data_IF_096778726923
#
_entry.id   IF_096778726923
#
_cell.length_a   1.000
_cell.length_b   1.000
_cell.length_c   1.000
_cell.angle_alpha   90.00
_cell.angle_beta   90.00
_cell.angle_gamma   90.00
#
_symmetry.space_group_name_H-M   'P 1'
#
loop_
_entity.id
_entity.type
_entity.pdbx_description
1 polymer ?
#
# COMPACT_ATOMS: atom_id res chain seq x y z
N UNK A 1 -9.93 -28.20 29.77
CA UNK A 1 -10.39 -27.17 29.40
C UNK A 1 -10.84 -27.61 28.39
N UNK A 2 -11.86 -26.59 28.14
CA UNK A 2 -13.06 -27.18 27.22
C UNK A 2 -13.09 -25.98 25.84
N UNK A 3 -13.20 -26.24 24.88
CA UNK A 3 -13.36 -25.88 23.60
C UNK A 3 -14.56 -25.44 23.27
N UNK A 4 -14.55 -23.55 23.23
CA UNK A 4 -16.15 -23.45 22.35
C UNK A 4 -16.16 -24.03 21.18
N UNK A 5 -17.52 -24.83 20.88
CA UNK A 5 -18.10 -24.87 19.58
C UNK A 5 -18.60 -24.20 19.27
N UNK A 6 -18.02 -23.94 18.33
CA UNK A 6 -18.39 -22.77 17.24
C UNK A 6 -19.56 -23.13 16.52
N UNK A 7 -20.69 -22.29 16.52
CA UNK A 7 -22.27 -22.61 16.06
C UNK A 7 -22.06 -22.23 14.65
N UNK A 8 -22.36 -23.13 13.44
CA UNK A 8 -22.37 -22.74 12.21
C UNK A 8 -23.64 -21.26 11.97
N UNK A 9 -23.49 -20.73 10.80
CA UNK A 9 -24.28 -19.94 11.12
C UNK A 9 -25.18 -19.91 10.59
N UNK A 10 -26.38 -19.01 11.17
CA UNK A 10 -28.29 -18.98 10.67
C UNK A 10 -28.33 -18.52 9.08
N UNK A 11 -29.45 -19.84 8.97
CA UNK A 11 -29.59 -19.29 7.13
C UNK A 11 -30.21 -17.97 7.12
N UNK A 12 -30.49 -16.99 7.96
CA UNK A 12 -30.84 -15.18 7.51
C UNK A 12 -29.48 -14.91 7.63
N UNK A 13 -28.45 -15.63 8.13
CA UNK A 13 -27.40 -14.48 8.04
C UNK A 13 -26.70 -14.84 6.62
N UNK A 14 -26.59 -16.32 6.07
CA UNK A 14 -26.39 -16.72 4.77
C UNK A 14 -27.60 -15.82 3.55
N UNK A 15 -28.46 -15.91 3.81
CA UNK A 15 -29.32 -15.45 2.71
C UNK A 15 -29.05 -13.38 2.95
N UNK A 16 -28.71 -13.29 3.76
CA UNK A 16 -28.69 -11.74 3.87
C UNK A 16 -27.12 -11.43 3.14
N UNK A 17 -26.10 -12.69 3.33
CA UNK A 17 -25.02 -12.37 2.18
C UNK A 17 -24.85 -12.57 1.07
N UNK A 18 -25.93 -13.93 0.44
CA UNK A 18 -26.14 -14.03 -0.81
C UNK A 18 -26.54 -12.70 -1.48
N UNK A 19 -27.76 -11.85 -1.03
CA UNK A 19 -28.16 -10.73 -1.44
C UNK A 19 -27.27 -9.61 -1.69
N UNK A 20 -26.51 -10.17 -1.16
CA UNK A 20 -24.91 -8.47 -0.84
C UNK A 20 -24.21 -9.27 -2.19
N UNK A 21 -24.06 -10.90 -2.03
CA UNK A 21 -23.17 -11.14 -3.25
C UNK A 21 -23.57 -10.67 -4.50
N UNK A 22 -25.37 -11.16 -4.50
CA UNK A 22 -26.03 -10.74 -6.16
C UNK A 22 -25.77 -9.40 -6.33
N UNK A 23 -25.63 -8.14 -5.82
CA UNK A 23 -24.71 -7.03 -6.33
C UNK A 23 -23.67 -6.86 -6.60
N UNK A 24 -23.11 -7.87 -6.59
CA UNK A 24 -21.73 -7.84 -6.65
C UNK A 24 -21.40 -8.79 -8.54
N UNK A 25 -21.80 -8.13 -8.99
CA UNK A 25 -22.00 -9.12 -10.89
C UNK A 25 -20.86 -10.49 -10.65
N UNK A 26 -20.93 -11.12 -10.92
CA UNK A 26 -20.36 -12.50 -11.64
C UNK A 26 -19.56 -12.55 -12.48
N UNK A 27 -18.03 -12.33 -12.55
CA UNK A 27 -17.13 -12.19 -13.91
C UNK A 27 -17.35 -13.43 -14.77
N UNK A 28 -18.18 -13.06 -15.51
CA UNK A 28 -18.24 -14.54 -16.85
C UNK A 28 -16.83 -13.89 -17.57
N UNK A 29 -16.91 -15.13 -18.53
CA UNK A 29 -15.88 -14.70 -19.49
C UNK A 29 -15.71 -13.94 -20.83
N UNK A 30 -14.70 -13.42 -20.89
CA UNK A 30 -14.78 -12.31 -21.68
C UNK A 30 -15.38 -11.89 -22.73
N UNK A 31 -16.70 -11.94 -23.35
CA UNK A 31 -16.98 -11.43 -24.57
C UNK A 31 -16.42 -10.77 -25.96
N UNK A 32 -16.16 -11.08 -26.92
CA UNK A 32 -15.22 -10.55 -28.07
C UNK A 32 -15.59 -9.09 -28.48
N UNK A 33 -14.54 -8.38 -27.91
CA UNK A 33 -15.13 -6.80 -28.37
C UNK A 33 -14.85 -6.84 -29.65
N UNK A 34 -15.68 -6.20 -30.25
CA UNK A 34 -15.81 -5.77 -31.56
C UNK A 34 -15.04 -4.43 -31.98
N UNK A 35 -13.96 -4.23 -32.52
CA UNK A 35 -13.03 -3.27 -32.71
C UNK A 35 -13.63 -2.31 -33.63
N UNK A 36 -14.64 -1.55 -33.40
CA UNK A 36 -14.59 -0.06 -34.06
C UNK A 36 -13.97 0.58 -33.67
N UNK A 37 -13.21 1.94 -35.11
CA UNK A 37 -12.21 2.71 -35.02
C UNK A 37 -12.30 3.14 -33.91
N UNK A 38 -11.57 3.83 -32.91
CA UNK A 38 -10.39 4.52 -32.20
C UNK A 38 -10.20 5.64 -33.24
N UNK A 39 -10.89 6.77 -31.80
CA UNK A 39 -10.13 7.83 -32.38
C UNK A 39 -11.56 8.90 -32.16
N UNK A 40 -11.85 9.65 -31.29
CA UNK A 40 -12.22 11.39 -31.31
C UNK A 40 -13.24 11.31 -30.31
N UNK A 41 -13.49 10.35 -28.99
CA UNK A 41 -14.11 10.62 -28.13
C UNK A 41 -13.92 10.90 -26.52
N UNK A 42 -12.67 11.70 -26.28
CA UNK A 42 -12.17 12.15 -25.21
C UNK A 42 -12.70 13.25 -24.52
N UNK A 43 -13.38 14.22 -25.58
CA UNK A 43 -13.67 15.34 -25.41
C UNK A 43 -15.27 15.77 -25.05
N UNK A 44 -16.07 14.55 -25.62
CA UNK A 44 -17.44 14.82 -25.10
C UNK A 44 -17.90 14.80 -23.59
N UNK A 45 -18.60 15.74 -23.28
CA UNK A 45 -18.55 16.45 -21.92
C UNK A 45 -19.77 15.17 -21.00
N UNK A 46 -20.35 14.56 -21.43
CA UNK A 46 -21.03 13.15 -20.98
C UNK A 46 -20.79 11.96 -21.24
N UNK A 47 -19.35 11.90 -21.50
CA UNK A 47 -18.75 10.46 -21.35
C UNK A 47 -17.95 11.01 -20.39
N UNK A 48 -17.29 12.16 -20.07
CA UNK A 48 -16.30 12.16 -19.26
C UNK A 48 -17.51 12.26 -18.00
N UNK A 49 -18.29 12.92 -18.01
CA UNK A 49 -18.96 13.13 -16.74
C UNK A 49 -19.60 11.59 -16.11
N UNK A 50 -19.91 10.53 -16.91
CA UNK A 50 -20.10 9.24 -17.16
C UNK A 50 -18.76 8.40 -16.53
N UNK A 51 -17.69 8.54 -16.80
CA UNK A 51 -16.63 8.15 -16.56
C UNK A 51 -15.98 8.45 -15.01
N UNK A 52 -16.20 9.92 -14.48
CA UNK A 52 -15.95 10.54 -13.57
C UNK A 52 -17.01 9.57 -12.56
N UNK A 53 -18.43 9.72 -12.43
CA UNK A 53 -19.38 9.06 -11.50
C UNK A 53 -19.19 7.53 -11.74
N UNK A 54 -18.97 6.61 -12.65
CA UNK A 54 -18.61 5.51 -12.38
C UNK A 54 -17.49 5.46 -11.90
N UNK A 55 -16.21 5.82 -12.11
CA UNK A 55 -14.82 5.61 -11.37
C UNK A 55 -15.13 6.15 -9.98
N UNK A 56 -15.63 7.02 -9.47
CA UNK A 56 -16.27 7.34 -7.81
C UNK A 56 -17.09 6.86 -7.44
N UNK A 57 -17.73 5.77 -7.79
CA UNK A 57 -19.00 4.93 -7.61
C UNK A 57 -18.16 3.92 -7.34
N UNK A 58 -17.23 3.40 -7.86
CA UNK A 58 -16.04 2.01 -8.03
C UNK A 58 -15.68 1.90 -6.57
N UNK A 59 -14.83 3.36 -6.12
CA UNK A 59 -13.69 3.63 -5.67
C UNK A 59 -14.45 4.09 -4.15
N UNK A 60 -15.87 4.32 -4.27
CA UNK A 60 -16.40 4.82 -2.93
C UNK A 60 -17.00 3.10 -2.28
N UNK A 61 -17.20 2.35 -3.13
CA UNK A 61 -17.35 0.71 -2.93
C UNK A 61 -16.70 -0.08 -2.39
N UNK A 62 -14.97 0.48 -2.79
CA UNK A 62 -14.03 -0.11 -2.86
C UNK A 62 -13.25 0.39 -1.29
N UNK A 63 -12.97 1.54 -1.22
CA UNK A 63 -12.99 1.76 0.06
C UNK A 63 -14.02 1.65 1.35
N UNK A 64 -15.32 1.80 1.09
CA UNK A 64 -16.27 1.14 2.00
C UNK A 64 -15.77 -0.59 2.58
N UNK A 65 -15.77 -1.07 1.36
CA UNK A 65 -15.11 -2.85 1.36
C UNK A 65 -14.02 -3.15 1.87
N UNK A 66 -12.92 -2.10 1.69
CA UNK A 66 -11.71 -2.28 2.21
C UNK A 66 -11.95 -1.89 3.74
N UNK A 67 -12.38 -0.95 4.14
CA UNK A 67 -12.55 -0.38 5.60
C UNK A 67 -13.27 -1.86 6.56
N UNK A 68 -14.64 -1.92 5.80
CA UNK A 68 -15.44 -3.18 6.50
C UNK A 68 -14.15 -4.88 7.07
N UNK A 69 -14.12 -4.90 5.81
CA UNK A 69 -13.03 -6.04 5.64
C UNK A 69 -11.68 -6.13 6.64
N UNK A 70 -10.96 -4.61 7.18
CA UNK A 70 -9.74 -4.55 8.16
C UNK A 70 -10.90 -4.30 9.44
N UNK A 71 -11.92 -4.13 9.48
CA UNK A 71 -12.65 -4.10 10.84
C UNK A 71 -13.10 -5.28 11.40
N UNK A 72 -12.69 -6.77 10.26
CA UNK A 72 -13.23 -8.38 10.29
C UNK A 72 -14.60 -7.95 10.12
N UNK A 73 -15.40 -7.02 9.90
CA UNK A 73 -17.06 -7.61 9.32
C UNK A 73 -17.57 -8.09 8.34
N UNK A 74 -16.78 -8.37 7.00
CA UNK A 74 -16.78 -8.93 6.24
C UNK A 74 -16.01 -10.13 5.62
N UNK A 75 -16.39 -10.77 4.93
CA UNK A 75 -14.90 -12.09 4.16
C UNK A 75 -14.58 -11.24 3.30
N UNK A 76 -12.84 -11.12 3.08
CA UNK A 76 -11.53 -10.59 1.89
C UNK A 76 -12.43 -12.35 0.51
N UNK A 77 -12.42 -11.24 -0.26
CA UNK A 77 -13.26 -11.70 -1.71
C UNK A 77 -14.16 -13.09 -1.12
N UNK A 78 -15.15 -13.09 -0.41
CA UNK A 78 -15.80 -14.41 0.18
C UNK A 78 -15.12 -15.76 0.25
N UNK A 79 -14.00 -15.67 0.91
CA UNK A 79 -12.98 -16.61 1.38
C UNK A 79 -12.34 -16.43 2.34
N UNK A 80 -12.11 -15.72 3.01
CA UNK A 80 -11.17 -15.47 4.29
C UNK A 80 -11.86 -14.70 4.97
N UNK A 81 -12.17 -14.44 6.10
CA UNK A 81 -11.90 -13.74 7.40
C UNK A 81 -11.38 -13.17 8.17
N UNK A 82 -10.70 -11.79 7.97
CA UNK A 82 -9.38 -11.04 8.78
C UNK A 82 -9.86 -10.98 9.79
N UNK A 83 -9.56 -11.51 11.43
CA UNK A 83 -10.09 -10.92 12.45
C UNK A 83 -8.98 -9.86 12.87
N UNK A 84 -9.02 -8.70 13.85
CA UNK A 84 -8.78 -7.70 14.29
C UNK A 84 -7.34 -7.99 14.92
N UNK A 85 -7.51 -9.48 15.54
CA UNK A 85 -6.29 -10.16 16.13
C UNK A 85 -5.16 -10.87 15.14
N UNK A 86 -5.99 -11.47 14.16
CA UNK A 86 -4.93 -12.07 12.88
C UNK A 86 -4.13 -11.02 12.07
N UNK A 87 -5.23 -9.57 11.68
CA UNK A 87 -4.58 -8.62 11.19
C UNK A 87 -3.14 -8.30 12.02
N UNK A 88 -3.57 -8.04 13.17
CA UNK A 88 -1.92 -7.40 13.91
C UNK A 88 -1.06 -8.46 14.03
N UNK A 89 -1.44 -9.89 13.47
CA UNK A 89 -0.54 -10.60 13.66
C UNK A 89 0.37 -10.97 12.23
N UNK A 90 0.03 -10.46 11.24
CA UNK A 90 0.49 -10.13 9.92
C UNK A 90 1.97 -9.56 9.99
N UNK A 91 3.26 -9.79 9.64
CA UNK A 91 4.28 -9.78 10.03
C UNK A 91 5.00 -7.94 9.25
N UNK A 92 3.93 -7.32 8.78
CA UNK A 92 4.03 -6.38 8.69
C UNK A 92 3.43 -4.81 9.29
N UNK A 93 2.83 -5.84 10.19
CA UNK A 93 2.05 -4.87 11.51
C UNK A 93 2.74 -4.92 12.91
N UNK A 94 3.99 -4.88 12.56
CA UNK A 94 5.04 -4.14 13.66
C UNK A 94 4.57 -3.12 14.09
N UNK A 95 4.38 -3.11 15.23
CA UNK A 95 3.86 -2.14 16.14
C UNK A 95 4.40 -0.28 15.95
N UNK A 96 5.89 -0.61 15.66
CA UNK A 96 6.56 1.05 15.51
C UNK A 96 6.10 1.50 13.85
N UNK A 97 6.43 0.32 13.27
CA UNK A 97 6.00 0.72 11.78
C UNK A 97 4.28 1.26 11.61
N UNK A 98 4.02 0.28 12.13
CA UNK A 98 2.18 0.80 11.87
C UNK A 98 2.19 2.39 12.80
N UNK A 99 2.46 2.50 13.91
CA UNK A 99 2.50 4.23 14.25
C UNK A 99 2.64 5.01 13.62
N UNK A 100 3.87 4.66 12.19
CA UNK A 100 4.21 5.36 11.14
C UNK A 100 3.56 5.79 10.32
N UNK A 101 2.72 4.17 10.07
CA UNK A 101 2.06 4.70 9.24
C UNK A 101 0.93 5.37 9.37
N UNK A 102 -0.08 4.89 10.38
CA UNK A 102 -1.00 5.35 11.03
C UNK A 102 -0.72 6.97 11.14
N UNK A 103 0.52 7.46 11.66
CA UNK A 103 0.93 9.02 11.41
C UNK A 103 0.22 9.76 10.15
N UNK A 104 1.40 9.02 9.15
CA UNK A 104 1.38 9.39 7.72
C UNK A 104 -0.74 9.43 7.37
N UNK A 105 -1.06 8.52 7.83
CA UNK A 105 -2.51 8.40 7.34
C UNK A 105 -3.44 9.28 7.72
N UNK A 106 -3.06 10.03 9.23
CA UNK A 106 -3.74 10.99 9.90
C UNK A 106 -3.37 12.28 9.62
N UNK A 107 -2.30 12.34 9.24
CA UNK A 107 -1.85 13.75 8.28
C UNK A 107 -2.68 13.91 7.34
N UNK A 108 -2.82 13.07 6.28
CA UNK A 108 -3.95 13.15 5.19
C UNK A 108 -5.03 13.41 5.49
N UNK A 109 -5.44 12.11 6.46
CA UNK A 109 -7.20 12.93 7.67
C UNK A 109 -7.20 13.99 8.00
N UNK A 110 -6.39 14.65 8.49
CA UNK A 110 -6.35 16.08 8.57
C UNK A 110 -6.54 17.03 7.88
N UNK A 111 -6.07 16.91 6.59
CA UNK A 111 -5.09 17.99 5.62
C UNK A 111 -6.85 17.77 4.49
N UNK A 112 -7.29 16.83 4.46
CA UNK A 112 -8.58 16.46 3.75
C UNK A 112 -10.05 17.37 3.86
N UNK A 113 -10.65 17.52 4.93
CA UNK A 113 -11.75 18.43 5.23
C UNK A 113 -11.21 19.29 5.18
N UNK A 114 -10.02 20.19 5.41
CA UNK A 114 -9.87 21.69 5.01
C UNK A 114 -9.72 21.45 3.65
N UNK A 115 -9.75 21.00 2.81
CA UNK A 115 -10.24 21.10 1.09
C UNK A 115 -11.74 20.85 0.96
N UNK A 116 -12.19 20.10 1.43
CA UNK A 116 -13.58 19.72 1.23
C UNK A 116 -14.53 21.37 1.54
N UNK A 117 -14.11 21.65 2.67
CA UNK A 117 -14.55 22.63 3.33
C UNK A 117 -14.43 24.45 2.25
N UNK A 118 -13.06 24.11 1.97
CA UNK A 118 -12.19 25.25 0.97
C UNK A 118 -13.23 25.88 -0.16
N UNK A 119 -13.47 24.08 -0.97
CA UNK A 119 -13.86 25.06 -2.55
C UNK A 119 -15.71 23.95 -2.25
N UNK A 120 -16.62 25.13 -1.96
CA UNK A 120 -17.57 24.10 -2.35
C UNK A 120 -18.59 24.27 -3.35
N UNK A 121 -17.92 25.20 -4.52
CA UNK A 121 -18.81 25.51 -5.88
C UNK A 121 -18.12 25.40 -6.83
N UNK A 122 -17.03 24.93 -6.61
CA UNK A 122 -15.72 24.99 -8.31
C UNK A 122 -15.35 23.43 -8.03
N UNK A 123 -15.95 22.32 -9.08
CA UNK A 123 -15.30 21.14 -9.40
C UNK A 123 -13.87 21.33 -9.34
N UNK A 124 -13.01 22.14 -10.34
CA UNK A 124 -11.88 22.57 -11.34
C UNK A 124 -10.83 22.95 -9.76
N UNK A 125 -11.34 23.97 -8.93
CA UNK A 125 -10.89 24.50 -8.02
C UNK A 125 -10.40 23.43 -6.98
N UNK A 126 -11.30 23.13 -6.43
CA UNK A 126 -11.98 21.53 -5.65
C UNK A 126 -10.89 20.94 -5.86
N UNK A 127 -10.57 19.85 -7.23
CA UNK A 127 -10.17 18.72 -7.98
C UNK A 127 -8.64 19.43 -7.81
N UNK A 128 -7.74 20.89 -8.13
CA UNK A 128 -6.77 21.01 -8.22
C UNK A 128 -6.07 21.33 -6.68
N UNK A 129 -6.66 21.85 -5.62
CA UNK A 129 -6.05 21.84 -4.50
C UNK A 129 -6.14 20.21 -3.90
N UNK A 130 -7.15 19.62 -3.68
CA UNK A 130 -6.63 17.94 -3.68
C UNK A 130 -5.62 17.64 -4.39
N UNK A 131 -5.26 17.81 -5.70
CA UNK A 131 -4.26 16.90 -6.23
C UNK A 131 -3.01 17.59 -5.97
N UNK A 132 -3.03 18.91 -5.29
CA UNK A 132 -1.66 19.73 -4.85
C UNK A 132 -1.03 18.85 -3.21
N UNK A 133 -2.53 18.72 -2.83
CA UNK A 133 -2.43 18.29 -1.44
C UNK A 133 -1.85 17.09 -1.49
N UNK A 134 -2.61 15.78 -2.35
CA UNK A 134 -1.98 14.53 -2.75
C UNK A 134 -0.36 14.64 -3.32
N UNK A 135 -0.15 15.54 -4.04
CA UNK A 135 1.45 15.87 -4.48
C UNK A 135 2.33 16.09 -3.32
N UNK A 136 1.84 16.91 -2.48
CA UNK A 136 2.32 17.28 -1.38
C UNK A 136 2.34 16.13 0.06
N UNK A 137 1.82 15.30 -0.14
CA UNK A 137 1.73 14.07 0.44
C UNK A 137 2.84 12.90 0.28
N UNK A 138 2.72 12.87 -0.94
CA UNK A 138 3.55 11.93 -1.56
C UNK A 138 5.18 12.34 -1.30
N UNK A 139 5.38 13.67 -1.66
CA UNK A 139 6.80 14.67 -0.92
C UNK A 139 7.08 13.97 -0.11
N UNK A 140 6.06 14.57 1.19
CA UNK A 140 6.19 13.84 2.38
C UNK A 140 6.72 12.45 2.98
N UNK A 141 5.80 11.72 2.31
CA UNK A 141 6.19 10.30 2.25
C UNK A 141 7.18 9.97 1.99
N UNK A 142 8.21 10.33 1.15
CA UNK A 142 9.04 10.13 0.45
C UNK A 142 10.29 10.52 1.23
N UNK A 143 10.07 11.51 2.25
CA UNK A 143 11.13 11.86 2.96
C UNK A 143 10.63 11.32 4.68
N UNK A 144 9.50 10.82 4.83
CA UNK A 144 9.16 10.04 5.61
C UNK A 144 8.20 8.58 5.17
N UNK A 145 9.65 7.58 4.92
CA UNK A 145 8.68 6.52 4.10
C UNK A 145 7.96 5.72 5.17
N UNK A 146 6.88 5.53 5.39
CA UNK A 146 6.15 4.71 6.26
C UNK A 146 6.67 3.82 6.73
N UNK A 147 7.70 2.58 5.97
CA UNK A 147 8.54 1.50 6.64
C UNK A 147 9.48 1.75 7.58
N UNK A 148 9.62 3.07 7.74
CA UNK A 148 10.73 3.62 8.65
C UNK A 148 12.09 3.49 8.35
N UNK A 149 11.99 2.78 7.10
CA UNK A 149 13.69 2.80 6.40
C UNK A 149 13.77 3.83 6.03
N UNK A 150 14.41 5.22 6.31
CA UNK A 150 14.91 6.48 6.03
C UNK A 150 15.20 6.52 4.31
N UNK A 151 14.98 7.12 3.60
CA UNK A 151 15.44 7.37 2.26
C UNK A 151 17.07 7.48 2.37
N UNK A 152 18.01 6.90 2.53
CA UNK A 152 19.83 7.21 2.35
C UNK A 152 19.49 8.31 1.04
N UNK A 153 19.55 9.23 1.50
CA UNK A 153 19.90 10.71 0.22
C UNK A 153 20.98 10.48 -0.81
N UNK A 154 21.54 8.73 -0.90
CA UNK A 154 23.03 8.50 -1.26
C UNK A 154 22.83 7.79 -2.54
N UNK A 155 21.77 7.03 -2.63
CA UNK A 155 21.22 6.05 -3.51
C UNK A 155 20.75 6.26 -4.73
N UNK A 156 19.98 7.43 -4.95
CA UNK A 156 19.64 7.70 -5.97
C UNK A 156 20.47 8.78 -7.29
N UNK A 157 21.72 9.01 -7.05
CA UNK A 157 22.54 9.23 -7.75
C UNK A 157 23.64 8.01 -8.47
N UNK A 158 22.69 8.25 -9.48
CA UNK A 158 23.24 7.19 -10.62
C UNK A 158 24.11 7.83 -11.40
N UNK A 159 25.47 8.17 -10.44
CA UNK A 159 26.61 8.19 -11.29
C UNK A 159 27.19 7.81 -12.46
N UNK A 160 26.67 8.04 -13.62
CA UNK A 160 27.21 7.85 -15.25
C UNK A 160 28.61 7.34 -14.55
N UNK A 161 29.32 5.72 -14.55
CA UNK A 161 30.57 5.39 -15.31
C UNK A 161 31.52 6.32 -15.75
N UNK A 162 32.11 7.14 -15.49
CA UNK A 162 32.96 8.60 -16.04
C UNK A 162 34.46 7.90 -16.05
N UNK A 163 34.72 6.71 -15.96
CA UNK A 163 36.03 6.38 -15.60
C UNK A 163 36.22 5.34 -16.46
N UNK A 164 35.97 5.32 -18.17
CA UNK A 164 36.89 4.51 -19.05
C UNK A 164 38.10 5.03 -19.05
N UNK A 165 39.12 4.45 -18.65
CA UNK A 165 40.38 4.45 -19.01
C UNK A 165 40.51 3.33 -20.02
N UNK A 166 40.94 3.52 -20.99
CA UNK A 166 40.97 2.72 -22.15
C UNK A 166 42.65 1.98 -22.12
N UNK A 167 42.73 0.60 -22.48
CA UNK A 167 43.91 -0.13 -22.88
C UNK A 167 43.65 -1.14 -23.22
N UNK A 168 43.38 -1.84 -24.01
CA UNK A 168 44.45 -3.27 -24.97
C UNK A 168 43.86 -4.16 -25.71
N UNK A 169 44.11 -4.11 -26.71
CA UNK A 169 43.94 -5.34 -27.40
C UNK A 169 43.34 -6.73 -27.54
N UNK A 170 42.72 -7.13 -28.60
CA UNK A 170 42.44 -8.04 -29.20
C UNK A 170 41.68 -9.22 -29.18
N UNK A 171 40.97 -9.99 -29.76
CA UNK A 171 40.39 -11.29 -30.15
C UNK A 171 39.15 -11.42 -30.42
N UNK A 172 38.57 -11.79 -31.69
CA UNK A 172 37.82 -13.09 -31.49
C UNK A 172 37.31 -13.58 -30.62
N UNK A 173 35.70 -14.10 -31.15
CA UNK A 173 34.96 -15.23 -30.73
C UNK A 173 34.34 -15.58 -29.78
N UNK A 174 33.13 -15.70 -29.75
CA UNK A 174 32.14 -17.02 -30.01
C UNK A 174 32.48 -18.06 -28.55
N UNK A 175 31.36 -18.37 -27.91
CA UNK A 175 31.04 -19.34 -26.99
C UNK A 175 30.57 -19.38 -25.57
N UNK A 176 29.20 -19.65 -24.98
CA UNK A 176 29.01 -20.65 -24.83
C UNK A 176 29.10 -21.40 -23.31
N UNK A 177 27.79 -21.20 -22.42
CA UNK A 177 27.88 -22.04 -21.78
C UNK A 177 28.55 -23.23 -21.17
N UNK A 178 28.92 -23.91 -19.66
CA UNK A 178 28.53 -24.63 -19.02
C UNK A 178 28.70 -24.84 -18.06
N UNK A 179 27.88 -25.31 -17.25
CA UNK A 179 28.23 -25.92 -15.40
C UNK A 179 29.18 -26.76 -15.01
N UNK A 180 29.12 -26.98 -14.21
CA UNK A 180 29.91 -27.95 -12.99
C UNK A 180 30.92 -28.45 -12.95
N UNK A 181 32.10 -28.76 -11.28
CA UNK A 181 31.34 -29.06 -10.20
C UNK A 181 32.56 -30.43 -10.25
N UNK A 182 33.12 -30.36 -9.10
CA UNK A 182 33.70 -31.52 -8.14
C UNK A 182 35.30 -31.42 -9.09
N UNK A 183 36.24 -31.35 -8.31
CA UNK A 183 36.76 -33.11 -7.71
C UNK A 183 38.54 -32.99 -6.87
N UNK A 184 38.28 -32.90 -5.39
CA UNK A 184 39.20 -33.54 -4.59
C UNK A 184 40.87 -33.61 -4.80
N UNK A 185 41.48 -33.36 -3.63
CA UNK A 185 43.55 -33.56 -3.75
C UNK A 185 43.84 -32.96 -2.42
N UNK A 186 43.79 -33.35 -1.33
CA UNK A 186 44.49 -34.16 -0.40
C UNK A 186 45.51 -33.11 0.26
N UNK A 187 46.26 -33.72 1.29
CA UNK A 187 46.43 -32.86 2.33
C UNK A 187 47.70 -32.52 3.15
N UNK A 188 48.37 -31.52 3.97
CA UNK A 188 48.73 -32.04 5.31
C UNK A 188 49.31 -30.94 6.17
N UNK A 189 48.79 -31.35 7.50
CA UNK A 189 49.90 -30.57 8.95
C UNK A 189 51.03 -29.31 8.44
N UNK A 190 51.07 -28.37 9.55
CA UNK A 190 51.02 -28.31 10.85
C UNK A 190 52.55 -27.65 10.99
N UNK A 191 51.76 -26.23 11.09
CA UNK A 191 53.12 -25.92 12.30
C UNK A 191 52.20 -24.74 13.17
N UNK A 192 52.82 -25.02 14.46
CA UNK A 192 52.33 -24.48 16.06
C UNK A 192 53.44 -23.11 16.51
N UNK A 193 53.10 -22.03 16.35
CA UNK A 193 54.08 -20.95 17.06
C UNK A 193 53.59 -19.90 17.93
N UNK A 194 53.54 -20.27 18.92
CA UNK A 194 53.11 -19.14 20.09
C UNK A 194 53.69 -17.88 19.93
N UNK A 195 53.37 -16.27 20.59
CA UNK A 195 53.96 -15.75 21.29
C UNK A 195 52.87 -14.89 21.58
N UNK A 196 52.54 -14.52 23.02
CA UNK A 196 51.64 -13.47 23.83
C UNK A 196 51.87 -12.72 24.30
N UNK A 197 50.88 -11.74 24.49
CA UNK A 197 50.55 -10.26 25.15
C UNK A 197 50.80 -9.18 24.43
N UNK A 198 49.40 -8.71 24.80
CA UNK A 198 48.90 -7.46 24.99
C UNK A 198 47.36 -7.00 25.41
N UNK A 199 47.07 -6.71 26.50
CA UNK A 199 45.58 -6.12 26.67
C UNK A 199 45.55 -5.16 26.89
N UNK A 200 44.48 -4.50 27.07
CA UNK A 200 43.41 -3.56 26.29
C UNK A 200 43.75 -1.77 26.43
N UNK A 201 43.00 -1.01 25.37
CA UNK A 201 41.81 -0.72 26.06
C UNK A 201 40.57 0.09 25.16
N UNK A 202 39.60 -0.07 25.85
CA UNK A 202 38.04 0.28 25.45
C UNK A 202 38.04 1.12 23.97
N UNK A 203 37.62 0.26 22.89
CA UNK A 203 36.18 0.90 21.88
C UNK A 203 34.70 0.36 22.43
N UNK A 204 34.58 0.75 23.31
CA UNK A 204 33.31 0.18 23.79
C UNK A 204 32.48 1.02 22.91
N UNK A 205 31.67 0.14 21.81
CA UNK A 205 30.46 -0.02 20.73
C UNK A 205 29.55 1.58 21.38
N UNK A 206 30.38 3.07 20.51
CA UNK A 206 29.03 3.98 20.90
C UNK A 206 27.96 3.12 19.75
N UNK A 207 27.07 2.50 21.14
CA UNK A 207 25.53 2.32 20.67
C UNK A 207 25.31 3.80 20.91
N UNK A 208 25.03 4.92 19.84
CA UNK A 208 24.31 5.88 19.67
C UNK A 208 22.87 4.99 20.16
N UNK A 209 22.54 4.84 21.20
CA UNK A 209 21.26 4.68 21.00
C UNK A 209 20.47 6.62 21.35
N UNK A 210 20.56 6.70 19.94
CA UNK A 210 19.52 8.17 19.35
C UNK A 210 18.35 7.47 20.31
N UNK A 211 18.00 8.67 21.09
CA UNK A 211 16.07 8.45 22.03
C UNK A 211 15.74 8.98 20.62
N UNK A 212 14.88 7.70 19.90
CA UNK A 212 13.64 8.25 18.52
C UNK A 212 12.41 8.29 19.43
N UNK A 213 12.62 10.08 19.48
CA UNK A 213 11.92 10.97 20.11
C UNK A 213 10.97 11.05 18.39
N UNK A 214 9.73 10.56 18.40
CA UNK A 214 9.17 10.29 17.07
C UNK A 214 8.62 12.11 17.22
N UNK A 215 8.73 12.67 17.92
CA UNK A 215 8.65 14.42 17.62
C UNK A 215 9.98 15.33 17.16
N UNK A 216 9.99 16.20 16.09
CA UNK A 216 10.45 17.33 15.75
C UNK A 216 11.80 16.78 15.22
N UNK A 217 12.38 16.89 13.98
CA UNK A 217 13.16 17.98 13.24
C UNK A 217 12.27 17.86 11.66
N UNK A 218 11.67 18.59 11.46
CA UNK A 218 10.97 18.88 10.21
C UNK A 218 12.31 19.55 9.61
N UNK A 219 12.95 19.45 8.56
CA UNK A 219 14.09 20.34 7.82
C UNK A 219 13.49 21.12 7.86
N UNK A 220 14.37 22.76 8.02
CA UNK A 220 14.16 24.32 8.11
C UNK A 220 13.33 24.54 6.36
N UNK A 221 13.23 23.68 5.26
CA UNK A 221 13.07 23.71 4.11
C UNK A 221 10.94 22.96 4.17
N UNK A 222 10.74 22.40 4.93
CA UNK A 222 9.62 21.72 5.04
C UNK A 222 8.19 22.65 4.75
N UNK A 223 8.20 23.18 4.19
CA UNK A 223 6.88 24.08 4.47
C UNK A 223 5.55 23.61 3.07
N UNK A 224 4.35 22.84 3.81
CA UNK A 224 3.47 22.75 2.61
C UNK A 224 2.19 23.58 2.52
N UNK A 225 1.76 23.70 1.88
CA UNK A 225 0.33 24.61 1.71
C UNK A 225 -0.97 24.33 2.18
N UNK A 226 -1.00 22.73 1.70
CA UNK A 226 -2.08 21.72 2.05
C UNK A 226 -2.05 21.03 2.71
N UNK A 227 -0.96 20.47 2.84
CA UNK A 227 -0.44 19.50 3.71
C UNK A 227 -0.63 19.65 5.48
N UNK A 228 -1.25 19.01 6.22
CA UNK A 228 -1.04 19.25 7.83
C UNK A 228 -0.31 18.53 8.50
N UNK A 229 0.81 19.32 8.85
CA UNK A 229 1.55 18.45 9.82
C UNK A 229 1.73 18.76 11.73
N UNK A 230 0.80 18.24 12.33
CA UNK A 230 1.13 18.67 13.52
C UNK A 230 1.80 17.68 14.51
N UNK A 231 2.20 18.97 15.28
CA UNK A 231 3.03 17.87 16.47
C UNK A 231 1.75 16.49 17.28
N UNK A 232 2.53 15.05 17.14
CA UNK A 232 1.50 14.56 17.85
C UNK A 232 1.55 13.91 19.24
N UNK A 233 0.76 14.19 20.04
CA UNK A 233 1.34 13.96 21.44
C UNK A 233 0.99 12.27 21.83
N UNK A 234 0.48 11.31 20.57
CA UNK A 234 0.98 10.22 20.69
C UNK A 234 0.71 9.41 19.56
N UNK A 235 1.23 7.98 19.65
CA UNK A 235 0.80 7.02 18.74
C UNK A 235 -0.57 6.61 17.92
N UNK A 236 -0.86 7.24 16.90
CA UNK A 236 -2.40 6.65 16.58
C UNK A 236 -2.00 5.59 16.00
N UNK A 237 -3.51 4.83 16.39
CA UNK A 237 -3.83 3.59 16.07
C UNK A 237 -4.36 3.26 14.69
N UNK A 238 -4.05 2.60 14.24
CA UNK A 238 -3.42 2.21 12.63
C UNK A 238 -5.13 1.73 12.28
N UNK A 239 -5.75 0.75 12.85
CA UNK A 239 -6.91 0.51 12.86
C UNK A 239 -7.65 1.75 11.99
N UNK A 240 -8.52 2.70 13.81
CA UNK A 240 -9.04 3.51 13.47
C UNK A 240 -8.71 4.82 12.50
N UNK A 241 -7.61 5.05 12.52
CA UNK A 241 -6.95 5.97 11.55
C UNK A 241 -7.07 5.54 9.99
N UNK A 242 -7.32 4.74 9.60
CA UNK A 242 -7.38 3.94 8.56
C UNK A 242 -8.63 3.66 7.88
N UNK A 243 -9.57 3.39 8.85
CA UNK A 243 -11.07 3.56 9.15
C UNK A 243 -12.03 4.61 8.69
N UNK A 244 -11.25 5.93 9.89
CA UNK A 244 -11.87 7.23 9.39
C UNK A 244 -11.30 8.01 8.22
N UNK A 245 -10.25 7.20 7.84
CA UNK A 245 -8.76 7.90 6.23
C UNK A 245 -10.54 7.61 5.16
N UNK A 246 -10.64 6.38 5.52
CA UNK A 246 -11.83 5.62 4.10
C UNK A 246 -12.62 6.32 4.07
N UNK A 247 -13.10 6.95 5.38
CA UNK A 247 -14.58 7.39 5.59
C UNK A 247 -14.45 8.89 4.76
N UNK A 248 -13.55 9.72 5.26
CA UNK A 248 -13.34 10.79 5.53
C UNK A 248 -12.98 10.89 3.09
N UNK A 249 -11.62 9.57 2.78
CA UNK A 249 -11.91 10.02 1.09
C UNK A 249 -13.32 9.76 0.56
N UNK A 250 -14.41 8.70 0.94
CA UNK A 250 -15.38 8.64 0.55
C UNK A 250 -16.04 9.69 0.47
N UNK A 251 -15.88 10.69 1.64
CA UNK A 251 -16.49 12.00 1.40
C UNK A 251 -16.27 13.06 0.08
N UNK A 252 -14.89 12.93 -0.06
CA UNK A 252 -14.02 13.06 -1.28
C UNK A 252 -14.88 12.94 -2.44
N UNK A 253 -15.04 11.63 -2.53
CA UNK A 253 -15.59 11.31 -3.67
C UNK A 253 -17.13 11.73 -4.01
N UNK A 254 -17.48 11.88 -3.12
CA UNK A 254 -18.71 11.98 -3.25
C UNK A 254 -19.24 13.50 -3.21
N UNK A 255 -18.09 14.09 -2.71
CA UNK A 255 -18.44 15.60 -3.20
C UNK A 255 -17.64 15.65 -4.47
N UNK A 256 -16.96 14.76 -4.98
CA UNK A 256 -16.55 15.09 -6.29
C UNK A 256 -18.42 15.14 -7.19
N UNK A 257 -18.27 13.90 -7.00
CA UNK A 257 -20.06 13.69 -7.64
C UNK A 257 -21.06 14.56 -7.45
N UNK A 258 -20.92 15.38 -6.74
CA UNK A 258 -21.98 16.33 -6.34
C UNK A 258 -21.54 17.43 -7.37
N UNK A 259 -20.06 18.18 -7.04
CA UNK A 259 -20.09 19.28 -7.85
C UNK A 259 -20.10 18.63 -8.98
N UNK A 260 -19.85 17.69 -9.81
CA UNK A 260 -19.83 16.93 -10.88
C UNK A 260 -21.31 16.57 -11.29
N UNK A 261 -22.43 17.91 -10.99
CA UNK A 261 -23.61 17.55 -11.04
C UNK A 261 -24.42 17.31 -12.67
N UNK A 262 -23.75 17.89 -13.33
CA UNK A 262 -24.47 18.03 -14.82
C UNK A 262 -23.53 17.81 -15.52
N UNK A 263 -23.41 16.96 -16.73
CA UNK A 263 -22.77 16.39 -17.79
C UNK A 263 -21.72 18.19 -18.36
N UNK A 264 -22.26 19.46 -18.46
CA UNK A 264 -22.03 20.30 -18.29
C UNK A 264 -20.83 20.74 -17.90
N UNK A 265 -20.50 20.34 -16.42
CA UNK A 265 -19.70 20.86 -15.28
C UNK A 265 -18.66 19.80 -15.63
N UNK A 266 -19.60 18.88 -16.29
CA UNK A 266 -17.81 17.72 -16.43
C UNK A 266 -16.93 17.80 -17.70
N UNK A 267 -16.15 18.91 -18.09
CA UNK A 267 -15.02 19.33 -18.49
C UNK A 267 -14.25 18.55 -18.64
N UNK A 268 -13.36 18.83 -20.02
CA UNK A 268 -12.34 17.63 -19.82
C UNK A 268 -11.32 17.76 -19.12
N UNK A 269 -10.95 19.08 -18.40
CA UNK A 269 -10.49 19.32 -17.77
C UNK A 269 -10.02 18.80 -16.32
N UNK A 270 -12.11 18.92 -15.83
CA UNK A 270 -12.52 18.54 -14.75
C UNK A 270 -11.90 16.54 -15.00
N UNK A 271 -11.92 16.14 -15.79
CA UNK A 271 -11.86 15.22 -16.22
C UNK A 271 -10.30 14.52 -15.89
N UNK A 272 -9.52 15.50 -16.52
CA UNK A 272 -7.92 15.17 -16.28
C UNK A 272 -7.75 15.00 -14.77
N UNK A 273 -8.29 16.08 -14.30
CA UNK A 273 -7.73 16.63 -13.09
C UNK A 273 -8.40 15.43 -11.98
N UNK A 274 -9.33 15.09 -12.06
CA UNK A 274 -9.90 13.71 -11.55
C UNK A 274 -9.65 12.66 -11.68
N UNK A 275 -8.74 12.22 -12.51
CA UNK A 275 -7.89 11.07 -13.19
C UNK A 275 -6.90 10.79 -13.04
N UNK A 276 -5.96 11.95 -12.03
CA UNK A 276 -4.80 12.45 -11.92
C UNK A 276 -5.00 12.16 -10.47
N UNK A 277 -6.10 12.64 -9.48
CA UNK A 277 -6.18 12.37 -8.15
C UNK A 277 -6.56 11.00 -7.62
N UNK A 278 -7.54 10.52 -8.85
CA UNK A 278 -7.95 8.71 -8.70
C UNK A 278 -6.66 8.16 -8.50
N UNK A 279 -5.63 8.11 -9.59
CA UNK A 279 -4.24 7.39 -10.15
C UNK A 279 -3.52 7.69 -8.50
N UNK A 280 -3.50 9.20 -7.72
CA UNK A 280 -2.72 9.44 -6.42
C UNK A 280 -3.34 8.52 -5.36
N UNK A 281 -4.68 8.60 -5.42
CA UNK A 281 -5.14 7.83 -3.84
C UNK A 281 -5.12 6.23 -4.84
N UNK A 282 -4.96 5.98 -5.03
CA UNK A 282 -5.36 4.22 -5.89
C UNK A 282 -3.57 4.21 -5.47
N UNK A 283 -2.55 4.80 -6.12
CA UNK A 283 -1.36 4.48 -5.40
C UNK A 283 -0.70 4.87 -4.10
N UNK A 284 -1.23 5.93 -3.41
CA UNK A 284 -0.80 6.15 -2.09
C UNK A 284 -1.47 5.14 -1.03
N UNK A 285 -2.63 5.08 -1.17
CA UNK A 285 -3.87 4.07 -0.17
C UNK A 285 -4.34 2.78 -0.97
N UNK A 286 -4.66 2.68 -1.74
CA UNK A 286 -5.30 1.57 -2.12
C UNK A 286 -4.12 0.45 -2.37
N UNK A 287 -3.22 0.83 -3.00
CA UNK A 287 -2.47 -0.37 -3.46
C UNK A 287 -1.35 -1.26 -2.26
N UNK A 288 -0.91 -0.24 -1.98
CA UNK A 288 -0.53 -0.79 -0.66
C UNK A 288 -1.20 -2.23 0.31
N UNK A 289 -2.26 -1.54 0.26
CA UNK A 289 -3.62 -1.98 1.49
C UNK A 289 -4.16 -3.47 1.01
N UNK A 290 -4.40 -2.94 -0.59
CA UNK A 290 -5.02 -4.48 -1.27
C UNK A 290 -3.86 -5.63 -1.28
N UNK A 291 -2.85 -5.15 -1.43
CA UNK A 291 -1.44 -6.27 -1.65
C UNK A 291 -0.83 -6.60 -0.63
N UNK A 292 -1.29 -5.88 0.53
CA UNK A 292 -1.17 -6.86 1.70
C UNK A 292 -2.33 -7.56 2.56
N UNK A 293 -3.16 -6.89 2.06
CA UNK A 293 -4.83 -8.53 2.33
C UNK A 293 -4.13 -9.37 1.07
N UNK A 294 -4.28 -9.04 -0.10
CA UNK A 294 -3.50 -10.91 -0.94
C UNK A 294 -2.24 -11.78 -0.63
N UNK A 295 -1.63 -10.75 0.17
CA UNK A 295 -0.27 -11.59 0.60
C UNK A 295 -1.10 -11.96 1.80
N UNK A 296 -1.73 -11.76 2.71
CA UNK A 296 -1.89 -12.33 3.88
C UNK A 296 -3.12 -13.56 3.69
N UNK A 297 -3.68 -12.97 2.60
CA UNK A 297 -4.96 -14.35 2.10
C UNK A 297 -4.18 -15.27 1.42
N UNK A 298 -3.18 -15.10 0.71
CA UNK A 298 -2.30 -16.57 0.69
C UNK A 298 -1.95 -17.35 1.13
N UNK A 299 -1.03 -16.61 2.31
CA UNK A 299 -0.77 -17.43 3.69
C UNK A 299 -2.02 -18.29 4.26
N UNK A 300 -3.36 -17.33 4.18
CA UNK A 300 -4.49 -17.62 5.25
C UNK A 300 -5.09 -19.11 4.41
N UNK A 301 -4.96 -18.89 3.10
CA UNK A 301 -5.42 -20.24 1.99
C UNK A 301 -4.90 -21.08 2.39
N UNK A 302 -3.27 -21.07 2.33
CA UNK A 302 -2.59 -22.20 2.96
C UNK A 302 -1.86 -23.37 4.08
N UNK A 303 -2.71 -22.29 4.83
CA UNK A 303 -3.17 -22.59 6.63
C UNK A 303 -4.57 -23.51 6.96
N UNK A 304 -5.49 -22.86 5.78
CA UNK A 304 -6.89 -23.12 5.97
C UNK A 304 -6.65 -24.77 5.47
N UNK A 305 -6.01 -25.13 4.54
CA UNK A 305 -6.02 -26.16 3.32
C UNK A 305 -5.12 -27.00 4.11
N UNK A 306 -4.41 -26.50 4.72
CA UNK A 306 -3.04 -27.65 5.19
C UNK A 306 -4.12 -28.25 6.91
N UNK A 307 -5.19 -27.00 7.66
CA UNK A 307 -5.82 -27.62 8.60
C UNK A 307 -6.57 -28.85 7.95
N UNK A 308 -7.60 -28.51 7.06
CA UNK A 308 -8.45 -29.34 6.74
C UNK A 308 -7.68 -30.81 6.04
N UNK A 309 -6.51 -31.18 5.42
CA UNK A 309 -5.31 -31.79 5.27
C UNK A 309 -5.28 -32.73 6.52
N UNK A 310 -5.24 -32.03 7.61
CA UNK A 310 -4.69 -33.04 8.78
C UNK A 310 -5.77 -33.72 9.58
N UNK A 311 -6.95 -32.79 9.41
CA UNK A 311 -8.31 -33.44 9.90
C UNK A 311 -8.91 -34.40 8.71
N UNK A 312 -8.40 -33.97 7.58
CA UNK A 312 -9.64 -35.44 6.74
C UNK A 312 -8.13 -36.63 6.87
N UNK A 313 -7.17 -36.14 6.59
CA UNK A 313 -6.25 -37.68 6.82
C UNK A 313 -5.86 -38.22 7.94
N UNK A 314 -6.27 -37.29 9.06
CA UNK A 314 -5.53 -37.52 10.42
C UNK A 314 -6.68 -38.68 11.25
N UNK A 315 -8.12 -38.29 10.81
CA UNK A 315 -9.19 -39.17 10.80
C UNK A 315 -9.23 -40.46 10.28
N UNK A 316 -8.17 -40.58 9.32
CA UNK A 316 -8.07 -41.83 8.40
C UNK A 316 -7.14 -42.81 8.75
N UNK A 317 -6.45 -42.28 9.73
CA UNK A 317 -5.45 -43.52 10.41
C UNK A 317 -5.48 -43.34 12.22
#
# INVERSE_FOLDING_TARGET
MAVPLRYPASQKQLQQQQNFAQSYGSLGPPAPIQIGPTVSGSNNPSVVFQHIHEMASKRISTLDYLRKAHEGRIYWFNTLLFSKPDLARLSYFSPPKLARRATNYLLLGFSLPTILDLHPHSPTDYLRALNALLIEFESYQSIHPPEGTTPSSLSRGRIPNMFRKATHVGGSSKGRRSSAATDLGFPALDHSTSNASATPPDAAAASSSLPITTGDEHLPTETYTHLLTPSLPFDPDFFETFATLCDVLIDCYTKTMSLVGSPESATPVVGDLFAKADARVRKIILAGVVREFEDASRVGQRGEMAGVGKVVLGGLM
#
